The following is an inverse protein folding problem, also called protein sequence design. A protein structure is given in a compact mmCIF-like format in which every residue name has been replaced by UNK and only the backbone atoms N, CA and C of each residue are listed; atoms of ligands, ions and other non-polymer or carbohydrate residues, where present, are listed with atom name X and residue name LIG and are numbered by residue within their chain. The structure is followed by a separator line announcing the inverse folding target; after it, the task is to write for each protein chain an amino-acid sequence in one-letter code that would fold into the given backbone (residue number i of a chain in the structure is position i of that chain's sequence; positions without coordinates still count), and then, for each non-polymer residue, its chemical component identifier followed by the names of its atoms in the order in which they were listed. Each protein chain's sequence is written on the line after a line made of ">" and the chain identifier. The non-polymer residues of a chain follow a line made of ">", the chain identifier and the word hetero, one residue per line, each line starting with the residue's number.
data_IF_330476042116
#
_entry.id   IF_330476042116
#
_cell.length_a   1.000
_cell.length_b   1.000
_cell.length_c   1.000
_cell.angle_alpha   90.00
_cell.angle_beta   90.00
_cell.angle_gamma   90.00
#
_symmetry.space_group_name_H-M   'P 1'
#
loop_
_entity.id
_entity.type
_entity.pdbx_description
1 polymer ?
#
# COMPACT_ATOMS: atom_id res chain seq x y z
N UNK A 1 -17.14 -10.67 -14.20
CA UNK A 1 -18.28 -10.15 -13.07
C UNK A 1 -16.92 -10.18 -11.74
N UNK A 2 -17.30 -9.05 -11.51
CA UNK A 2 -16.43 -7.95 -10.68
C UNK A 2 -16.45 -8.58 -9.27
N UNK A 3 -16.01 -9.29 -8.76
CA UNK A 3 -16.10 -9.52 -7.39
C UNK A 3 -15.61 -8.21 -6.14
N UNK A 4 -16.59 -7.20 -5.88
CA UNK A 4 -16.53 -6.37 -5.08
C UNK A 4 -16.39 -6.89 -3.79
N UNK A 5 -14.74 -7.36 -3.49
CA UNK A 5 -14.47 -8.07 -2.03
C UNK A 5 -14.71 -6.30 -1.09
N UNK A 6 -15.82 -6.36 0.07
CA UNK A 6 -15.25 -5.49 0.72
C UNK A 6 -14.31 -5.68 1.89
N UNK A 7 -13.54 -5.07 1.76
CA UNK A 7 -11.83 -5.30 2.19
C UNK A 7 -11.99 -4.86 3.85
N UNK A 8 -11.83 -5.59 4.89
CA UNK A 8 -12.14 -5.32 6.37
C UNK A 8 -10.56 -4.02 6.89
N UNK A 9 -11.09 -3.85 7.82
CA UNK A 9 -10.47 -2.81 8.48
C UNK A 9 -8.94 -3.17 8.63
N UNK A 10 -8.86 -3.84 9.11
CA UNK A 10 -7.48 -5.12 9.49
C UNK A 10 -6.44 -4.72 8.42
N UNK A 11 -7.13 -5.15 6.98
CA UNK A 11 -6.29 -5.48 5.94
C UNK A 11 -6.20 -4.27 5.63
N UNK A 12 -6.44 -2.75 5.41
CA UNK A 12 -5.72 -1.76 5.10
C UNK A 12 -5.08 -1.40 6.37
N UNK A 13 -4.98 -1.47 7.38
CA UNK A 13 -3.69 -1.00 8.37
C UNK A 13 -2.77 -2.18 7.98
N UNK A 14 -3.19 -3.57 7.49
CA UNK A 14 -1.83 -4.14 6.90
C UNK A 14 -0.75 -3.73 5.39
N UNK A 15 -1.76 -2.97 4.90
CA UNK A 15 -0.98 -2.57 3.86
C UNK A 15 -1.00 -1.04 4.00
N UNK A 16 -0.78 -0.80 4.59
CA UNK A 16 0.08 0.74 5.32
C UNK A 16 0.56 0.49 6.36
N UNK A 17 1.24 -0.29 6.46
CA UNK A 17 2.14 -0.52 7.76
C UNK A 17 3.26 -0.44 6.96
N UNK A 18 4.01 0.61 7.89
CA UNK A 18 5.29 1.06 7.61
C UNK A 18 5.83 1.56 6.70
N UNK A 19 4.90 2.31 5.85
CA UNK A 19 5.29 2.78 4.74
C UNK A 19 5.07 4.11 4.84
N UNK A 20 5.56 5.28 4.48
CA UNK A 20 5.25 6.91 4.43
C UNK A 20 4.27 7.59 4.54
N UNK A 21 3.77 8.63 5.24
CA UNK A 21 2.42 9.68 4.96
C UNK A 21 1.91 9.05 3.50
N UNK A 22 3.26 9.45 2.61
CA UNK A 22 2.78 10.12 0.72
C UNK A 22 2.01 8.84 -0.01
N UNK A 23 2.97 7.84 0.66
CA UNK A 23 2.93 6.41 0.23
C UNK A 23 1.24 5.64 0.75
N UNK A 24 1.46 6.37 1.73
CA UNK A 24 -0.11 5.85 2.73
C UNK A 24 -1.16 6.56 1.81
N UNK A 25 -0.96 7.53 1.83
CA UNK A 25 -2.44 8.58 0.79
C UNK A 25 -2.28 7.77 -0.46
N UNK A 26 -1.02 7.91 -1.34
CA UNK A 26 -1.54 7.09 -2.39
C UNK A 26 -1.96 5.44 -2.88
N UNK A 27 -1.79 4.58 -1.34
CA UNK A 27 -2.49 3.52 -1.57
C UNK A 27 -3.82 3.32 -1.10
N UNK A 28 -4.34 4.64 -0.43
CA UNK A 28 -5.49 4.80 0.14
C UNK A 28 -6.33 5.13 -1.04
N UNK A 29 -5.80 6.18 -2.52
CA UNK A 29 -6.66 6.76 -3.38
C UNK A 29 -6.61 5.75 -4.20
N UNK A 30 -5.80 4.25 -4.38
CA UNK A 30 -5.70 3.78 -5.66
C UNK A 30 -6.52 2.58 -5.19
N UNK A 31 -6.69 2.17 -3.58
CA UNK A 31 -7.58 1.19 -3.21
C UNK A 31 -9.08 1.53 -3.29
N UNK A 32 -9.47 3.20 -3.26
CA UNK A 32 -11.06 3.94 -3.70
C UNK A 32 -11.17 3.76 -5.13
N UNK A 33 -10.11 3.70 -5.60
CA UNK A 33 -9.83 3.56 -7.23
C UNK A 33 -10.25 2.11 -7.66
N UNK A 34 -10.55 1.27 -6.86
CA UNK A 34 -10.70 -0.42 -6.99
C UNK A 34 -9.53 -0.96 -7.86
N UNK A 35 -8.42 -0.59 -7.16
CA UNK A 35 -6.98 -1.45 -7.60
C UNK A 35 -6.77 -2.28 -7.01
N UNK A 36 -6.58 -3.78 -7.46
CA UNK A 36 -6.16 -4.74 -6.90
C UNK A 36 -5.56 -5.14 -5.62
N UNK A 37 -5.83 -5.43 -4.68
CA UNK A 37 -5.14 -5.51 -3.26
C UNK A 37 -4.03 -5.96 -3.55
N UNK A 38 -3.43 -7.45 -4.58
CA UNK A 38 -2.28 -7.42 -4.73
C UNK A 38 -0.88 -6.96 -5.50
N UNK A 39 -1.86 -5.99 -6.01
CA UNK A 39 -0.81 -4.81 -6.76
C UNK A 39 -0.61 -3.36 -5.55
N UNK A 40 -1.17 -3.41 -4.82
CA UNK A 40 -1.25 -2.23 -3.72
C UNK A 40 -0.29 -2.85 -2.59
N UNK A 41 -0.21 -4.14 -2.31
CA UNK A 41 0.75 -5.08 -1.60
C UNK A 41 2.29 -4.98 -2.58
N UNK A 42 2.63 -4.99 -3.78
CA UNK A 42 3.51 -4.59 -4.81
C UNK A 42 3.83 -3.77 -4.47
N UNK A 43 3.26 -2.84 -4.80
CA UNK A 43 3.18 -1.17 -3.97
C UNK A 43 4.02 -0.81 -3.02
N UNK A 44 3.06 -1.45 -2.13
CA UNK A 44 4.27 -1.07 -0.46
C UNK A 44 5.37 -1.40 -0.24
N UNK A 45 5.30 -2.73 -0.79
CA UNK A 45 6.97 -3.96 -1.06
C UNK A 45 7.77 -3.09 -1.45
N UNK A 46 7.31 -2.42 -2.43
CA UNK A 46 8.22 -1.47 -3.85
C UNK A 46 8.78 -0.26 -2.88
N UNK A 47 7.78 0.72 -2.23
CA UNK A 47 8.09 1.68 -1.73
C UNK A 47 8.50 1.75 -0.36
N UNK A 48 9.02 0.20 0.40
CA UNK A 48 9.76 -0.01 1.36
C UNK A 48 11.28 -0.47 1.04
N UNK A 49 11.36 -0.87 -0.25
CA UNK A 49 12.64 -0.96 -0.67
C UNK A 49 13.36 0.16 -1.46
N UNK A 50 12.68 0.78 -1.69
CA UNK A 50 12.79 2.23 -2.90
C UNK A 50 13.16 3.44 -1.10
N UNK A 51 12.77 3.02 -0.17
CA UNK A 51 13.26 3.92 1.25
C UNK A 51 14.82 4.07 0.82
N UNK A 52 14.79 5.28 0.68
CA UNK A 52 16.54 5.30 0.80
C UNK A 52 17.39 4.51 2.13
N UNK A 53 18.31 3.83 1.40
CA UNK A 53 18.59 3.22 2.74
C UNK A 53 20.05 4.49 3.57
N UNK A 54 19.32 5.14 4.09
CA UNK A 54 20.68 6.25 4.90
C UNK A 54 21.88 5.27 5.15
N UNK A 55 22.62 4.41 4.28
CA UNK A 55 23.61 4.59 4.34
C UNK A 55 24.49 5.31 4.78
N UNK A 56 24.84 5.32 6.51
CA UNK A 56 25.86 6.32 7.39
C UNK A 56 27.00 6.27 6.28
N UNK A 57 27.43 6.88 5.45
CA UNK A 57 28.87 7.36 5.66
C UNK A 57 29.31 9.35 6.41
#
# INVERSE_FOLDING_TARGET
>A
MAIKQRITDDERDELTKDVDDLDKAYIERMKEAGISEDLLAQFRDLSLEMRPVEDGE
#
